data_IF_169709928104
#
_entry.id   IF_169709928104
#
_cell.length_a   1.000
_cell.length_b   1.000
_cell.length_c   1.000
_cell.angle_alpha   90.00
_cell.angle_beta   90.00
_cell.angle_gamma   90.00
#
_symmetry.space_group_name_H-M   'P 1'
#
loop_
_entity.id
_entity.type
_entity.pdbx_description
1 polymer ?
#
# COMPACT_ATOMS: atom_id res chain seq x y z
N UNK A 1 38.46 -14.36 11.69
CA UNK A 1 37.52 -13.37 11.94
C UNK A 1 36.01 -14.38 12.11
N UNK A 2 35.92 -14.06 13.27
CA UNK A 2 34.31 -14.60 13.88
C UNK A 2 33.42 -14.23 13.69
N UNK A 3 32.63 -14.40 12.88
CA UNK A 3 31.29 -13.40 12.76
C UNK A 3 30.13 -14.62 12.49
N UNK A 4 28.95 -14.02 13.53
CA UNK A 4 27.92 -15.41 12.81
C UNK A 4 26.26 -14.96 12.09
N UNK A 5 26.85 -13.79 11.63
CA UNK A 5 25.95 -12.77 10.88
C UNK A 5 26.48 -11.67 9.84
N UNK A 6 26.17 -11.59 8.57
CA UNK A 6 26.50 -10.68 7.77
C UNK A 6 25.01 -9.99 7.18
N UNK A 7 25.62 -8.69 7.09
CA UNK A 7 24.52 -7.86 6.03
C UNK A 7 24.92 -7.23 5.33
N UNK A 8 25.06 -7.82 3.95
CA UNK A 8 25.10 -7.23 2.63
C UNK A 8 24.50 -6.10 2.09
N UNK A 9 24.18 -4.99 1.76
CA UNK A 9 23.83 -3.76 0.72
C UNK A 9 24.82 -3.37 -0.49
N UNK A 10 23.55 -3.35 -1.58
CA UNK A 10 24.14 -2.35 -2.61
C UNK A 10 24.95 -2.98 -3.49
N UNK A 11 25.52 -4.46 -3.30
CA UNK A 11 26.39 -5.66 -4.02
C UNK A 11 25.87 -5.42 -5.50
N UNK A 12 26.71 -6.17 -6.50
CA UNK A 12 26.54 -6.90 -7.24
C UNK A 12 26.50 -7.96 -7.75
N UNK A 13 25.12 -8.64 -8.37
CA UNK A 13 24.70 -10.29 -8.53
C UNK A 13 25.98 -10.93 -8.44
N UNK A 14 27.11 -11.04 -8.99
CA UNK A 14 27.86 -11.95 -8.88
C UNK A 14 28.60 -12.22 -7.44
N UNK A 15 28.75 -11.06 -6.84
CA UNK A 15 29.68 -10.62 -5.28
C UNK A 15 28.51 -11.56 -4.68
N UNK A 16 27.40 -10.56 -4.68
CA UNK A 16 26.04 -11.08 -3.65
C UNK A 16 26.28 -13.00 -3.70
N UNK A 17 26.41 -13.42 -4.87
CA UNK A 17 25.66 -15.06 -4.81
C UNK A 17 27.09 -15.56 -4.41
N UNK A 18 28.20 -14.95 -4.93
CA UNK A 18 29.57 -15.66 -3.97
C UNK A 18 29.41 -15.56 -2.88
N UNK A 19 29.31 -14.33 -1.84
CA UNK A 19 29.06 -14.26 0.26
C UNK A 19 27.58 -15.20 0.10
N UNK A 20 26.86 -15.62 -0.38
CA UNK A 20 25.55 -16.46 -0.45
C UNK A 20 26.30 -17.54 -0.20
N UNK A 21 26.62 -17.87 -1.24
CA UNK A 21 27.26 -19.27 -1.57
C UNK A 21 28.22 -20.04 -0.45
N UNK A 22 29.22 -19.16 0.13
CA UNK A 22 30.15 -18.81 1.14
C UNK A 22 29.76 -19.09 2.13
N UNK A 23 28.55 -18.35 2.74
CA UNK A 23 28.27 -18.68 4.30
C UNK A 23 27.44 -19.70 4.17
N UNK A 24 26.62 -19.91 3.09
CA UNK A 24 25.89 -21.13 3.44
C UNK A 24 26.58 -22.50 3.71
N UNK A 25 27.53 -22.38 2.73
CA UNK A 25 28.59 -23.41 3.26
C UNK A 25 29.77 -23.50 4.61
N UNK A 26 29.18 -22.17 5.28
CA UNK A 26 29.97 -21.81 6.54
C UNK A 26 28.95 -21.91 7.43
N UNK A 27 27.83 -22.09 7.42
CA UNK A 27 26.84 -21.85 8.33
C UNK A 27 26.28 -21.08 8.68
N UNK A 28 26.91 -19.96 8.03
CA UNK A 28 26.81 -18.33 8.51
C UNK A 28 25.22 -17.60 7.84
N UNK A 29 24.49 -16.89 8.88
CA UNK A 29 23.40 -15.80 8.59
C UNK A 29 23.86 -15.11 7.40
N UNK A 30 22.92 -14.85 6.34
CA UNK A 30 23.15 -13.25 5.75
C UNK A 30 21.76 -12.78 5.77
N UNK A 31 21.84 -11.36 5.24
CA UNK A 31 20.67 -10.43 6.01
C UNK A 31 21.12 -9.43 4.30
N UNK A 32 20.44 -9.71 3.62
CA UNK A 32 19.89 -8.50 2.17
C UNK A 32 19.17 -8.38 1.89
N UNK A 33 18.75 -6.39 1.44
CA UNK A 33 17.30 -6.09 0.88
C UNK A 33 17.35 -7.45 -0.10
N UNK A 34 15.77 -7.71 -0.44
CA UNK A 34 16.00 -8.42 -1.96
C UNK A 34 15.74 -7.51 -3.06
N UNK A 35 16.12 -7.69 -4.21
CA UNK A 35 15.62 -7.46 -5.85
C UNK A 35 14.57 -7.63 -5.80
N UNK A 36 13.72 -6.36 -7.02
CA UNK A 36 12.22 -7.64 -7.42
C UNK A 36 12.67 -8.67 -7.72
N UNK A 37 13.19 -9.21 -8.70
CA UNK A 37 13.78 -10.66 -9.27
C UNK A 37 13.66 -11.37 -7.68
N UNK A 38 14.26 -10.95 -6.89
CA UNK A 38 14.37 -12.07 -5.75
C UNK A 38 12.66 -12.42 -5.34
N UNK A 39 12.02 -11.52 -5.35
CA UNK A 39 10.64 -11.32 -4.88
C UNK A 39 9.74 -12.43 -5.73
N UNK A 40 10.15 -11.99 -7.14
CA UNK A 40 9.74 -13.16 -8.47
C UNK A 40 9.55 -14.07 -7.93
N UNK A 41 10.94 -14.40 -7.61
CA UNK A 41 11.58 -15.88 -7.71
C UNK A 41 10.81 -16.62 -6.40
N UNK A 42 10.95 -15.94 -5.59
CA UNK A 42 10.59 -16.58 -3.98
C UNK A 42 8.96 -16.77 -4.35
N UNK A 43 8.19 -16.25 -4.83
CA UNK A 43 6.66 -16.75 -4.97
C UNK A 43 6.53 -17.86 -6.16
N UNK A 44 7.74 -18.07 -6.73
CA UNK A 44 7.45 -19.20 -7.83
C UNK A 44 7.23 -20.42 -7.23
N UNK A 45 6.70 -21.38 -7.78
CA UNK A 45 6.51 -23.07 -7.50
C UNK A 45 7.14 -23.66 -8.14
N UNK A 46 8.17 -24.47 -7.33
CA UNK A 46 8.99 -25.39 -7.75
C UNK A 46 8.10 -26.71 -8.09
N UNK A 47 9.19 -26.69 -9.59
CA UNK A 47 8.45 -28.61 -10.43
C UNK A 47 9.64 -29.27 -10.99
N UNK A 48 9.36 -30.04 -11.20
CA UNK A 48 10.81 -31.20 -11.45
C UNK A 48 9.75 -31.43 -12.99
N UNK A 49 10.76 -30.97 -13.76
CA UNK A 49 10.57 -31.50 -15.50
C UNK A 49 11.82 -32.81 -15.97
N UNK A 50 11.16 -33.76 -15.37
CA UNK A 50 12.22 -34.98 -15.87
C UNK A 50 13.28 -35.18 -14.71
N UNK A 51 14.65 -34.87 -14.73
CA UNK A 51 15.39 -35.07 -13.79
C UNK A 51 16.18 -33.63 -13.28
N UNK A 52 15.45 -32.20 -13.67
CA UNK A 52 15.62 -30.81 -13.89
C UNK A 52 14.80 -30.08 -12.77
N UNK A 53 15.26 -29.39 -12.02
CA UNK A 53 14.67 -28.87 -11.30
C UNK A 53 14.19 -27.58 -11.66
N UNK A 54 12.92 -26.85 -12.01
CA UNK A 54 12.65 -25.45 -12.62
C UNK A 54 11.78 -24.90 -11.76
N UNK A 55 11.50 -23.59 -11.86
CA UNK A 55 11.08 -22.38 -11.17
C UNK A 55 9.84 -22.06 -12.05
N UNK A 56 8.83 -22.01 -11.42
CA UNK A 56 7.73 -21.39 -12.42
C UNK A 56 6.86 -20.36 -11.82
N UNK A 57 7.68 -19.00 -12.86
CA UNK A 57 7.12 -17.92 -12.59
C UNK A 57 5.55 -17.82 -12.59
N UNK A 58 4.77 -18.09 -11.87
CA UNK A 58 3.06 -17.96 -11.99
C UNK A 58 2.65 -16.06 -12.36
N UNK A 59 2.13 -15.96 -13.35
CA UNK A 59 1.29 -15.35 -14.01
C UNK A 59 0.21 -14.87 -12.31
N UNK A 60 0.48 -14.43 -11.13
CA UNK A 60 0.00 -14.42 -10.06
C UNK A 60 -1.77 -13.58 -9.97
N UNK A 61 -2.39 -14.49 -10.89
CA UNK A 61 -3.45 -13.79 -10.39
C UNK A 61 -4.00 -14.81 -9.86
N UNK A 62 -5.01 -13.91 -8.50
CA UNK A 62 -5.68 -14.37 -7.19
C UNK A 62 -6.49 -14.82 -7.83
N UNK A 63 -6.30 -16.50 -7.13
CA UNK A 63 -7.58 -17.53 -7.71
C UNK A 63 -9.26 -17.09 -7.68
N UNK A 64 -9.98 -17.99 -8.93
CA UNK A 64 -11.51 -16.97 -8.57
C UNK A 64 -12.06 -17.26 -7.09
N UNK A 65 -12.08 -18.25 -6.56
CA UNK A 65 -12.28 -19.03 -4.88
C UNK A 65 -11.39 -17.56 -4.12
N UNK A 66 -10.28 -17.21 -4.31
CA UNK A 66 -10.00 -16.10 -3.33
C UNK A 66 -10.24 -14.80 -3.99
N UNK A 67 -10.49 -13.97 -4.90
CA UNK A 67 -11.37 -13.29 -5.49
C UNK A 67 -12.79 -13.18 -4.60
N UNK A 68 -13.83 -14.38 -4.77
CA UNK A 68 -14.76 -14.36 -4.30
C UNK A 68 -14.30 -14.01 -2.87
N UNK A 69 -13.73 -14.53 -2.06
CA UNK A 69 -13.66 -14.48 -0.94
C UNK A 69 -13.10 -13.50 0.00
N UNK A 70 -12.10 -12.81 -0.94
CA UNK A 70 -11.57 -11.64 -0.75
C UNK A 70 -12.81 -10.57 -1.06
N UNK A 71 -13.41 -10.78 -1.99
CA UNK A 71 -14.73 -9.60 -1.74
C UNK A 71 -15.99 -9.53 -1.12
N UNK A 72 -16.02 -11.15 -0.93
CA UNK A 72 -17.04 -10.77 0.83
C UNK A 72 -16.25 -10.22 1.99
N UNK A 73 -14.84 -10.57 2.03
CA UNK A 73 -14.09 -9.86 3.15
C UNK A 73 -14.98 -8.42 3.06
N UNK A 74 -13.92 -7.72 1.88
CA UNK A 74 -14.70 -6.52 1.16
C UNK A 74 -15.43 -5.93 1.62
N UNK A 75 -17.12 -6.41 1.25
CA UNK A 75 -18.33 -6.20 1.49
C UNK A 75 -18.39 -6.15 3.23
N UNK A 76 -18.06 -6.95 3.75
CA UNK A 76 -18.65 -7.34 5.48
C UNK A 76 -17.85 -6.39 6.31
N UNK A 77 -16.60 -5.82 6.00
CA UNK A 77 -15.54 -4.91 6.35
C UNK A 77 -16.03 -3.64 6.00
N UNK A 78 -16.14 -2.98 4.88
CA UNK A 78 -16.66 -1.39 4.94
C UNK A 78 -18.25 -1.73 5.25
N UNK A 79 -19.23 -2.61 5.41
CA UNK A 79 -20.51 -2.19 5.24
C UNK A 79 -20.30 -2.09 7.11
N UNK A 80 -19.59 -3.00 7.77
CA UNK A 80 -19.51 -3.26 9.62
C UNK A 80 -18.58 -1.75 9.39
N UNK A 81 -17.82 -1.15 9.37
CA UNK A 81 -16.82 0.12 9.06
C UNK A 81 -17.90 1.34 8.60
N UNK A 82 -18.23 1.56 7.52
CA UNK A 82 -19.48 2.68 7.72
C UNK A 82 -20.71 2.49 8.61
N UNK A 83 -21.25 1.70 9.15
CA UNK A 83 -22.30 1.05 10.18
C UNK A 83 -22.05 1.88 11.56
N UNK A 84 -20.40 1.54 11.59
CA UNK A 84 -19.70 1.57 13.23
C UNK A 84 -19.24 2.82 12.73
N UNK A 85 -18.79 3.60 12.04
CA UNK A 85 -18.11 4.77 11.94
C UNK A 85 -19.04 6.03 11.16
N UNK A 86 -20.70 5.66 11.11
CA UNK A 86 -21.33 6.63 10.71
C UNK A 86 -21.47 8.09 11.47
N UNK A 87 -21.49 8.25 12.89
CA UNK A 87 -21.97 8.92 14.15
C UNK A 87 -20.59 9.55 13.70
N UNK A 88 -19.34 9.34 13.64
CA UNK A 88 -18.36 10.24 13.37
C UNK A 88 -18.01 11.04 12.17
N UNK A 89 -18.67 9.95 10.92
CA UNK A 89 -18.51 10.39 10.04
C UNK A 89 -19.56 11.99 9.80
N UNK A 90 -20.58 11.55 10.31
CA UNK A 90 -21.95 12.57 10.26
C UNK A 90 -21.46 14.26 10.91
N UNK A 91 -20.82 14.15 12.30
CA UNK A 91 -20.21 14.74 13.03
C UNK A 91 -19.01 15.71 12.31
N UNK A 92 -18.51 14.98 11.47
CA UNK A 92 -17.55 15.31 10.63
C UNK A 92 -17.92 16.13 9.33
N UNK A 93 -18.55 15.76 8.86
CA UNK A 93 -19.50 16.19 7.68
C UNK A 93 -20.12 17.18 8.36
N UNK A 94 -20.44 17.47 9.42
CA UNK A 94 -21.89 19.06 9.50
C UNK A 94 -20.31 19.92 10.00
N UNK A 95 -19.22 19.85 10.77
CA UNK A 95 -17.79 20.77 10.94
C UNK A 95 -17.67 21.09 10.19
N UNK A 96 -16.89 20.42 9.18
CA UNK A 96 -16.45 20.90 7.78
C UNK A 96 -17.20 21.95 7.24
N UNK A 97 -18.58 21.37 7.05
CA UNK A 97 -19.63 22.57 6.37
C UNK A 97 -19.83 23.68 7.19
N UNK A 98 -19.79 23.81 8.35
CA UNK A 98 -19.53 24.64 9.60
C UNK A 98 -18.66 25.57 9.17
N UNK A 99 -17.48 25.10 8.93
CA UNK A 99 -16.44 25.83 8.84
C UNK A 99 -16.26 26.80 7.59
N UNK A 100 -16.56 26.34 6.41
CA UNK A 100 -16.55 27.36 5.55
C UNK A 100 -17.53 27.01 4.81
N UNK A 101 -18.53 26.48 4.56
CA UNK A 101 -19.98 26.27 3.47
C UNK A 101 -19.49 25.77 2.59
N UNK A 102 -18.52 25.00 2.70
CA UNK A 102 -18.05 24.39 1.18
C UNK A 102 -18.22 23.11 1.00
N UNK A 103 -17.82 22.34 0.03
CA UNK A 103 -17.94 20.69 -0.62
C UNK A 103 -17.67 20.19 1.04
N UNK A 104 -17.89 18.90 1.66
CA UNK A 104 -17.72 18.43 2.68
C UNK A 104 -16.54 17.14 2.23
N UNK A 105 -16.80 16.59 0.81
CA UNK A 105 -16.16 15.42 0.15
C UNK A 105 -15.01 15.90 -0.72
N UNK A 106 -13.70 15.68 -0.50
CA UNK A 106 -13.23 15.63 -1.63
C UNK A 106 -12.92 14.53 -2.61
N UNK A 107 -12.94 13.94 -4.04
CA UNK A 107 -12.78 13.64 -4.72
C UNK A 107 -11.45 13.41 -5.76
N UNK A 108 -10.36 12.53 -6.09
CA UNK A 108 -9.51 12.85 -6.57
C UNK A 108 -9.39 11.80 -7.67
N UNK A 109 -8.70 11.83 -8.92
CA UNK A 109 -8.71 10.27 -9.44
C UNK A 109 -7.64 9.86 -9.23
N UNK A 110 -7.23 8.63 -9.37
CA UNK A 110 -6.40 7.17 -8.63
C UNK A 110 -6.54 5.88 -9.17
N UNK A 111 -5.25 5.35 -9.66
CA UNK A 111 -5.73 4.15 -10.21
C UNK A 111 -5.96 3.38 -9.58
N UNK A 112 -6.45 2.04 -9.94
CA UNK A 112 -6.87 0.64 -9.28
C UNK A 112 -6.56 -0.62 -10.25
N UNK A 113 -6.59 -2.00 -10.28
CA UNK A 113 -6.22 -2.67 -10.82
C UNK A 113 -6.08 -2.73 -12.34
N UNK A 114 -5.40 -2.54 -13.03
CA UNK A 114 -5.13 -2.50 -14.29
C UNK A 114 -5.22 -1.36 -14.77
N UNK A 115 -4.29 -0.23 -14.14
CA UNK A 115 -4.35 1.01 -13.86
C UNK A 115 -5.56 1.39 -14.70
N UNK A 116 -6.75 0.99 -14.48
CA UNK A 116 -8.34 1.87 -14.29
C UNK A 116 -8.00 2.84 -13.36
N UNK A 117 -8.66 3.59 -13.84
CA UNK A 117 -9.37 5.07 -13.22
C UNK A 117 -10.48 4.92 -12.27
N UNK A 118 -10.49 5.12 -10.77
CA UNK A 118 -11.38 5.44 -10.22
C UNK A 118 -11.44 7.09 -9.44
N UNK A 119 -12.47 7.53 -8.98
CA UNK A 119 -12.32 8.48 -7.82
C UNK A 119 -12.06 8.69 -6.41
N UNK A 120 -11.28 8.53 -5.88
CA UNK A 120 -11.18 8.29 -4.27
C UNK A 120 -11.57 9.36 -3.78
N UNK A 121 -12.88 8.96 -2.78
CA UNK A 121 -13.64 9.85 -1.96
C UNK A 121 -13.19 9.70 -0.42
N UNK A 122 -12.61 11.19 -0.08
CA UNK A 122 -12.27 11.30 1.22
C UNK A 122 -12.92 12.33 1.91
N UNK A 123 -12.95 12.65 3.32
CA UNK A 123 -13.43 13.84 3.70
C UNK A 123 -12.37 15.14 3.14
N UNK A 124 -13.05 16.16 3.34
CA UNK A 124 -12.12 17.69 2.60
C UNK A 124 -11.02 18.38 3.91
N UNK A 125 -9.91 17.55 3.53
CA UNK A 125 -8.72 18.24 5.35
C UNK A 125 -8.58 19.66 4.42
N UNK A 126 -8.49 20.04 3.60
CA UNK A 126 -7.59 21.68 2.97
C UNK A 126 -8.75 22.44 2.46
N UNK A 127 -8.52 23.46 1.98
CA UNK A 127 -9.48 24.64 1.63
C UNK A 127 -9.75 24.44 0.26
N UNK A 128 -10.68 25.44 -0.04
CA UNK A 128 -11.55 25.09 -1.25
C UNK A 128 -10.31 26.01 -2.22
N UNK A 129 -10.02 24.81 -3.25
CA UNK A 129 -8.73 25.70 -4.27
C UNK A 129 -7.78 25.29 -3.81
N UNK A 130 -7.24 24.41 -2.86
CA UNK A 130 -5.97 23.71 -2.83
C UNK A 130 -5.11 23.74 -3.65
N UNK A 131 -4.96 22.79 -4.62
CA UNK A 131 -4.48 22.98 -5.82
C UNK A 131 -4.70 23.24 -7.21
N UNK A 132 -5.30 25.12 -7.25
CA UNK A 132 -5.29 26.00 -7.91
C UNK A 132 -4.73 25.76 -9.87
N UNK A 133 -3.69 25.84 -9.67
CA UNK A 133 -2.52 25.58 -10.32
C UNK A 133 -2.46 23.92 -11.60
N UNK A 134 -3.40 23.44 -10.45
CA UNK A 134 -3.45 21.77 -11.68
C UNK A 134 -2.41 20.77 -10.98
N UNK A 135 -1.38 21.37 -10.30
CA UNK A 135 -0.17 20.76 -10.01
C UNK A 135 -0.25 19.69 -8.60
N UNK A 136 -0.20 18.38 -9.13
CA UNK A 136 -0.25 17.62 -7.66
C UNK A 136 1.25 17.88 -6.50
N UNK A 137 0.65 18.35 -5.90
CA UNK A 137 1.99 18.69 -4.66
C UNK A 137 1.35 18.03 -3.80
N UNK A 138 2.55 17.26 -3.25
CA UNK A 138 2.81 16.21 -2.02
C UNK A 138 1.97 17.42 -0.79
N UNK A 139 1.35 16.84 0.06
CA UNK A 139 1.40 17.90 1.76
C UNK A 139 2.85 17.77 2.39
N UNK A 140 3.05 18.90 2.48
CA UNK A 140 4.15 18.93 3.82
C UNK A 140 3.48 18.82 4.89
N UNK A 141 4.97 19.04 6.10
CA UNK A 141 4.72 19.30 7.31
C UNK A 141 4.81 20.70 7.38
N UNK A 142 3.52 21.22 8.18
CA UNK A 142 3.03 22.78 8.55
C UNK A 142 2.12 22.99 6.59
N UNK A 143 1.72 22.48 6.24
CA UNK A 143 1.21 22.85 4.83
C UNK A 143 -0.70 23.50 5.66
N UNK A 144 0.08 25.32 4.67
CA UNK A 144 -0.87 26.10 5.08
C UNK A 144 -2.39 25.97 4.45
N UNK A 145 -2.23 25.30 3.44
CA UNK A 145 -3.60 24.87 2.78
C UNK A 145 -4.59 23.59 3.55
N UNK A 146 -4.09 23.43 4.77
CA UNK A 146 -4.81 21.89 5.31
C UNK A 146 -5.53 23.24 6.85
N UNK A 147 -6.77 22.82 6.52
CA UNK A 147 -7.85 23.13 7.52
C UNK A 147 -7.49 23.53 9.29
N UNK A 148 -7.90 24.00 10.19
CA UNK A 148 -7.83 23.29 11.43
C UNK A 148 -8.19 22.06 11.83
N UNK A 149 -9.36 22.20 11.20
CA UNK A 149 -10.51 20.78 11.25
C UNK A 149 -9.69 19.46 10.69
N UNK A 150 -9.14 20.14 9.10
CA UNK A 150 -8.07 19.55 8.35
C UNK A 150 -6.95 18.34 9.09
N UNK A 151 -6.62 19.44 9.98
CA UNK A 151 -5.30 18.65 10.63
C UNK A 151 -6.13 17.30 11.56
N UNK A 152 -7.03 17.98 13.05
CA UNK A 152 -7.48 17.11 13.35
C UNK A 152 -8.22 15.31 12.20
N UNK A 153 -8.67 15.80 11.18
CA UNK A 153 -9.19 14.45 10.95
C UNK A 153 -8.10 13.80 10.16
N UNK A 154 -6.98 14.20 9.85
CA UNK A 154 -5.99 13.42 9.00
C UNK A 154 -5.56 12.87 10.21
N UNK A 155 -4.91 13.75 11.51
CA UNK A 155 -4.03 12.99 12.41
C UNK A 155 -4.66 11.57 13.13
N UNK A 156 -5.75 11.84 13.05
CA UNK A 156 -6.66 10.23 13.55
C UNK A 156 -7.90 9.32 11.87
N UNK A 157 -7.00 9.68 10.76
CA UNK A 157 -7.25 9.27 9.48
C UNK A 157 -9.17 9.54 9.29
N UNK A 158 -9.57 10.20 10.23
CA UNK A 158 -11.01 9.91 9.80
C UNK A 158 -11.32 10.57 8.24
N UNK A 159 -9.97 11.07 7.85
CA UNK A 159 -10.79 11.51 6.29
C UNK A 159 -10.41 10.68 5.67
N UNK A 160 -9.69 9.40 5.88
CA UNK A 160 -10.03 8.23 5.01
C UNK A 160 -10.91 7.34 5.25
N UNK A 161 -12.14 7.20 5.96
CA UNK A 161 -13.47 7.05 6.20
C UNK A 161 -14.50 6.58 4.99
N UNK A 162 -14.56 8.08 4.16
CA UNK A 162 -15.01 7.46 3.04
C UNK A 162 -14.69 7.05 2.16
N UNK A 163 -13.41 5.82 2.23
CA UNK A 163 -13.00 5.31 1.00
C UNK A 163 -13.95 4.04 1.18
N UNK A 164 -14.21 3.14 2.32
CA UNK A 164 -15.30 2.40 2.71
C UNK A 164 -16.52 2.70 1.57
N UNK A 165 -17.10 3.19 0.70
CA UNK A 165 -17.92 3.88 -0.11
C UNK A 165 -16.87 3.02 -1.19
N UNK A 166 -16.17 3.54 -1.40
CA UNK A 166 -14.97 2.82 -2.95
C UNK A 166 -15.09 1.11 -2.91
N UNK A 167 -14.98 1.12 -1.61
CA UNK A 167 -14.79 -0.68 -1.27
C UNK A 167 -16.47 -1.15 -1.47
N UNK A 168 -16.52 -0.61 -0.91
CA UNK A 168 -18.38 -1.59 -1.43
C UNK A 168 -18.83 -1.72 -3.08
N UNK A 169 -18.17 -0.49 -3.29
CA UNK A 169 -18.30 0.24 -4.84
C UNK A 169 -17.71 -1.22 -5.31
N UNK A 170 -16.51 -1.40 -5.57
CA UNK A 170 -15.62 -2.40 -5.86
C UNK A 170 -14.42 -1.58 -6.58
N UNK A 171 -14.00 -0.42 -6.80
CA UNK A 171 -13.18 0.20 -6.80
C UNK A 171 -11.82 0.12 -6.60
N UNK A 172 -12.25 -0.31 -4.87
CA UNK A 172 -10.76 -0.42 -3.87
C UNK A 172 -11.71 -1.91 -3.32
N UNK A 173 -10.24 -2.26 -2.71
CA UNK A 173 -10.26 -3.19 -1.61
C UNK A 173 -9.94 -2.85 -0.21
N UNK A 174 -10.47 -3.19 0.94
CA UNK A 174 -9.83 -3.12 1.96
C UNK A 174 -8.20 -3.10 2.21
N UNK A 175 -7.29 -4.17 1.80
CA UNK A 175 -6.15 -4.19 1.56
C UNK A 175 -5.51 -4.60 0.27
N UNK A 176 -4.42 -3.71 0.05
CA UNK A 176 -3.50 -3.87 -1.09
C UNK A 176 -2.92 -2.57 -1.25
N UNK A 177 -2.09 -2.37 -2.46
CA UNK A 177 -1.21 -1.48 -2.94
C UNK A 177 -2.16 -0.18 -2.48
N UNK A 178 -1.11 1.33 -2.17
CA UNK A 178 -1.84 2.37 -1.67
C UNK A 178 -2.79 3.02 -3.26
N UNK A 179 -3.39 3.34 -3.48
CA UNK A 179 -3.96 3.93 -4.92
C UNK A 179 -2.90 4.94 -5.47
N UNK A 180 -2.38 4.99 -6.16
CA UNK A 180 -1.46 6.41 -7.02
C UNK A 180 -2.34 6.93 -8.17
N UNK A 181 -1.84 8.67 -8.09
CA UNK A 181 -2.38 9.55 -9.19
C UNK A 181 -1.94 8.85 -10.64
N UNK A 182 -2.64 8.85 -11.93
CA UNK A 182 -2.39 8.33 -12.98
C UNK A 182 -0.37 9.07 -13.29
N UNK A 183 -0.41 10.04 -13.00
CA UNK A 183 0.53 11.29 -13.84
C UNK A 183 1.50 10.59 -12.40
N UNK A 184 1.66 10.17 -11.63
CA UNK A 184 3.06 9.77 -10.65
C UNK A 184 2.95 8.48 -11.03
N UNK A 185 1.72 7.24 -11.58
CA UNK A 185 2.12 6.02 -11.84
C UNK A 185 2.95 5.73 -13.56
N UNK A 186 2.16 6.77 -14.24
CA UNK A 186 3.51 7.16 -15.48
C UNK A 186 4.92 7.50 -15.26
N UNK A 187 5.18 8.60 -13.80
CA UNK A 187 6.25 9.57 -14.01
C UNK A 187 7.24 8.07 -13.49
N UNK A 188 6.81 7.50 -12.62
CA UNK A 188 7.42 6.07 -11.91
C UNK A 188 7.51 5.08 -12.79
N UNK A 189 6.94 4.84 -13.67
CA UNK A 189 6.89 4.04 -14.48
C UNK A 189 8.59 4.13 -15.64
N UNK A 190 8.66 5.47 -15.92
CA UNK A 190 9.51 5.78 -16.78
C UNK A 190 10.87 5.16 -16.04
N UNK A 191 10.57 5.35 -14.71
CA UNK A 191 12.29 5.27 -14.41
C UNK A 191 12.25 3.96 -13.51
N UNK A 192 11.15 2.95 -13.49
CA UNK A 192 11.34 1.87 -12.94
C UNK A 192 10.12 1.19 -13.47
N UNK A 193 10.18 0.41 -14.96
CA UNK A 193 8.78 0.12 -15.74
C UNK A 193 8.15 -1.36 -14.49
N UNK A 194 8.93 -1.83 -13.41
CA UNK A 194 8.11 -2.78 -12.38
C UNK A 194 7.16 -1.96 -11.52
N UNK A 195 6.85 -0.67 -11.56
CA UNK A 195 6.31 -0.22 -10.84
C UNK A 195 4.71 -0.22 -11.54
N UNK A 196 4.96 -0.23 -12.41
CA UNK A 196 3.38 -0.97 -13.09
C UNK A 196 2.80 -1.91 -12.26
N UNK A 197 3.44 -3.18 -11.82
CA UNK A 197 3.57 -4.31 -11.21
C UNK A 197 2.60 -4.52 -9.72
N UNK A 198 2.71 -3.53 -8.98
CA UNK A 198 1.30 -2.73 -8.09
C UNK A 198 0.50 -2.84 -8.61
N UNK A 199 0.14 -2.79 -9.71
CA UNK A 199 -1.62 -2.32 -10.67
C UNK A 199 -1.95 -3.87 -10.66
N UNK A 200 -1.32 -4.89 -10.49
CA UNK A 200 -2.03 -6.29 -10.56
C UNK A 200 -2.92 -6.49 -9.68
N UNK A 201 -3.11 -6.21 -8.57
CA UNK A 201 -4.43 -6.22 -7.11
C UNK A 201 -5.03 -4.88 -7.44
N UNK A 202 -6.05 -5.20 -6.96
CA UNK A 202 -7.00 -3.40 -6.55
C UNK A 202 -6.19 -2.70 -5.30
N UNK A 203 -6.10 -1.38 -5.64
CA UNK A 203 -5.57 -0.58 -4.45
C UNK A 203 -6.45 -1.00 -2.86
N UNK A 204 -6.05 -0.50 -2.22
CA UNK A 204 -6.50 -0.42 -0.80
C UNK A 204 -6.55 0.41 -0.46
N UNK A 205 -7.41 0.08 1.06
CA UNK A 205 -7.23 1.21 2.01
C UNK A 205 -6.20 1.25 3.08
N UNK A 206 -5.71 -0.08 3.39
CA UNK A 206 -4.12 -0.15 3.66
C UNK A 206 -3.90 -1.41 3.06
N UNK A 207 -2.45 -1.87 3.49
CA UNK A 207 -1.53 -2.45 2.49
C UNK A 207 -0.14 -2.63 3.49
N UNK A 208 0.41 -3.62 2.56
CA UNK A 208 1.93 -4.27 3.32
C UNK A 208 2.76 -2.92 3.19
N UNK A 209 2.72 -1.97 2.18
CA UNK A 209 3.78 -0.97 2.26
C UNK A 209 3.51 0.32 3.47
N UNK A 210 2.03 0.50 3.59
CA UNK A 210 1.61 1.30 4.42
C UNK A 210 1.52 0.60 5.97
N UNK A 211 1.37 -0.82 6.43
CA UNK A 211 1.93 -1.28 7.35
C UNK A 211 3.52 -1.40 7.81
N UNK A 212 4.15 -1.40 7.17
CA UNK A 212 5.69 -1.54 7.05
C UNK A 212 6.52 -0.81 6.58
N UNK A 213 6.28 -0.09 5.60
CA UNK A 213 6.79 1.32 5.50
C UNK A 213 6.61 1.90 6.34
N UNK A 214 7.75 3.24 6.30
CA UNK A 214 8.17 4.19 7.33
C UNK A 214 7.71 5.09 6.42
N UNK A 215 7.62 6.80 6.78
CA UNK A 215 7.57 7.96 6.28
C UNK A 215 8.52 8.25 5.44
N UNK A 216 9.62 7.75 5.90
CA UNK A 216 11.19 8.24 5.23
C UNK A 216 11.39 6.77 4.02
N UNK A 217 10.37 5.93 4.27
CA UNK A 217 10.75 4.73 2.97
C UNK A 217 11.01 4.76 1.91
N UNK A 218 12.54 4.65 1.19
CA UNK A 218 12.15 5.05 0.23
C UNK A 218 11.42 4.37 -1.14
N UNK A 219 11.24 5.31 -2.11
CA UNK A 219 10.29 4.77 -3.12
C UNK A 219 10.27 3.56 -3.46
N UNK A 220 11.32 2.99 -3.69
CA UNK A 220 11.77 1.55 -4.57
C UNK A 220 11.34 0.77 -2.87
N UNK A 221 11.62 0.92 -2.10
CA UNK A 221 11.81 -0.14 -0.91
C UNK A 221 10.02 -0.03 -0.81
N UNK A 222 8.95 0.58 -0.89
CA UNK A 222 7.80 0.84 -0.49
C UNK A 222 7.26 0.02 -1.79
N UNK A 223 7.75 0.29 -3.39
CA UNK A 223 7.49 -0.72 -4.40
C UNK A 223 7.63 -2.19 -4.09
N UNK A 224 9.00 -2.82 -3.55
CA UNK A 224 9.00 -3.76 -3.27
C UNK A 224 8.34 -4.34 -2.14
N UNK A 225 8.00 -3.39 -1.04
CA UNK A 225 6.68 -3.73 -0.13
C UNK A 225 5.15 -4.75 -0.60
N UNK A 226 4.87 -3.70 -1.64
CA UNK A 226 3.61 -4.07 -2.71
C UNK A 226 4.28 -5.19 -3.61
N UNK A 227 4.83 -5.11 -3.61
CA UNK A 227 5.51 -6.40 -4.75
C UNK A 227 5.25 -7.73 -4.06
N UNK A 228 5.89 -7.62 -2.48
CA UNK A 228 5.85 -8.57 -1.64
C UNK A 228 4.77 -9.37 -1.33
N UNK A 229 3.08 -8.16 -1.54
CA UNK A 229 1.70 -8.31 -1.11
C UNK A 229 1.55 -8.93 -2.50
N UNK A 230 1.56 -8.48 -3.51
CA UNK A 230 0.89 -9.33 -4.57
C UNK A 230 1.47 -10.40 -5.43
N UNK A 231 2.76 -11.05 -4.71
CA UNK A 231 3.47 -11.95 -5.23
C UNK A 231 2.89 -12.88 -4.28
N UNK A 232 2.66 -12.71 -2.83
CA UNK A 232 2.65 -14.11 -1.89
C UNK A 232 0.88 -13.33 -1.63
N UNK A 233 0.02 -13.18 -1.95
CA UNK A 233 -1.72 -12.99 -1.67
C UNK A 233 -1.95 -13.82 -0.75
N UNK A 234 -2.46 -13.88 0.31
CA UNK A 234 -3.21 -15.14 0.73
C UNK A 234 -4.20 -14.04 1.85
N UNK A 235 -5.12 -14.70 2.30
CA UNK A 235 -6.44 -14.29 2.82
C UNK A 235 -5.99 -13.99 4.32
N UNK A 236 -5.20 -14.75 5.18
CA UNK A 236 -4.56 -14.69 5.99
C UNK A 236 -3.09 -13.43 6.16
N UNK A 237 -3.01 -13.24 5.26
CA UNK A 237 -2.29 -11.69 5.26
C UNK A 237 -3.01 -10.61 4.77
N UNK A 238 -3.39 -10.45 4.22
CA UNK A 238 -5.28 -9.76 4.44
C UNK A 238 -5.71 -9.65 5.90
N UNK A 239 -6.19 -10.35 6.58
CA UNK A 239 -6.41 -10.48 7.94
C UNK A 239 -5.13 -9.85 9.05
N UNK A 240 -4.18 -10.24 8.84
CA UNK A 240 -2.90 -10.08 9.85
C UNK A 240 -2.51 -8.33 9.62
N UNK A 241 -2.98 -7.60 8.10
CA UNK A 241 -2.88 -6.82 8.15
C UNK A 241 -3.48 -5.45 8.02
N UNK A 242 -4.89 -5.98 8.44
CA UNK A 242 -5.70 -5.67 9.19
C UNK A 242 -5.84 -5.36 10.49
N UNK A 243 -5.17 -6.48 10.99
CA UNK A 243 -5.30 -6.18 12.33
C UNK A 243 -3.91 -5.32 13.08
N UNK A 244 -2.86 -5.43 12.13
CA UNK A 244 -1.72 -4.86 12.54
C UNK A 244 -2.14 -3.37 11.98
N UNK A 245 -3.05 -3.25 11.01
CA UNK A 245 -3.75 -1.59 10.79
C UNK A 245 -3.83 -0.99 11.89
N UNK A 246 -5.16 -1.51 12.38
CA UNK A 246 -5.97 -1.12 13.57
C UNK A 246 -5.29 -1.30 15.27
N UNK A 247 -4.08 -1.88 15.04
CA UNK A 247 -2.94 -1.71 15.78
C UNK A 247 -2.28 -0.44 15.51
N UNK A 248 -1.63 0.06 14.33
CA UNK A 248 -0.80 1.51 14.51
C UNK A 248 -1.61 2.64 14.14
N UNK A 249 -3.18 2.13 14.07
CA UNK A 249 -3.81 3.70 14.29
C UNK A 249 -3.54 4.02 15.91
N UNK A 250 -3.71 3.02 17.15
CA UNK A 250 -3.84 3.50 18.29
C UNK A 250 -2.48 3.80 18.97
N UNK A 251 -0.94 3.20 17.62
CA UNK A 251 0.23 3.69 18.24
C UNK A 251 0.25 4.90 17.99
N UNK A 252 0.96 5.88 18.37
CA UNK A 252 1.05 7.63 18.32
C UNK A 252 2.38 7.76 17.71
N UNK A 253 3.27 7.12 17.62
CA UNK A 253 4.68 6.93 16.96
C UNK A 253 4.53 6.75 15.43
N UNK A 254 3.14 6.36 15.07
CA UNK A 254 3.06 5.69 13.15
C UNK A 254 2.75 7.49 12.53
N UNK A 255 1.66 8.42 13.04
CA UNK A 255 1.91 9.65 12.15
C UNK A 255 2.93 11.07 12.23
N UNK A 256 3.92 10.71 12.32
CA UNK A 256 4.83 11.55 12.19
C UNK A 256 5.28 11.66 10.63
N UNK A 257 4.76 12.78 10.41
CA UNK A 257 4.49 13.34 9.22
C UNK A 257 3.49 13.52 8.22
N UNK A 258 2.42 14.40 9.15
CA UNK A 258 0.99 14.72 8.42
C UNK A 258 1.23 16.23 9.65
#
# INVERSE_FOLDING_TARGET
MYFDAILLNDLPDEVRNQILKFCFEKGKRVYFPPKISDIIIKSSDEMNLVDTPLYICKNTDISLAQRFLKRVMDIVISLTGIILTSPIMLITAIAIYAYDRGPVLYKQVRCTKGNREFKICKFRSMVVNAEKDGKAQLARENDSRITPIGKIIRSMRIDELPQFFNILKGDMSVVGPRPERPELIEKNCMKIPEFAYRTRVKAGLTGYAQVYGKYNTSFIDKLKLDLIYVSNYSILMDIHLIFLTLKIIFIKDSTEGV
#
